data_IF_886042622017
#
_entry.id   IF_886042622017
#
_cell.length_a   1.000
_cell.length_b   1.000
_cell.length_c   1.000
_cell.angle_alpha   90.00
_cell.angle_beta   90.00
_cell.angle_gamma   90.00
#
_symmetry.space_group_name_H-M   'P 1'
#
loop_
_entity.id
_entity.type
_entity.pdbx_description
1 polymer ?
#
# COMPACT_ATOMS: atom_id res chain seq x y z
N UNK A 1 -5.31 -18.74 -13.24
CA UNK A 1 -5.50 -17.57 -11.63
C UNK A 1 -4.08 -17.78 -11.22
N UNK A 2 -3.65 -16.43 -11.17
CA UNK A 2 -2.27 -16.29 -10.74
C UNK A 2 -2.34 -16.63 -9.36
N UNK A 3 -1.32 -17.07 -8.53
CA UNK A 3 -1.51 -17.53 -7.32
C UNK A 3 -0.98 -16.14 -6.53
N UNK A 4 -1.41 -15.91 -5.50
CA UNK A 4 -0.79 -14.87 -4.48
C UNK A 4 -1.81 -14.63 -3.03
N UNK A 5 -0.63 -13.75 -2.29
CA UNK A 5 -1.12 -13.93 -1.26
C UNK A 5 -1.77 -12.45 -1.07
N UNK A 6 -2.88 -11.99 -0.61
CA UNK A 6 -3.35 -10.71 -0.28
C UNK A 6 -3.69 -10.66 1.08
N UNK A 7 -3.59 -9.03 1.26
CA UNK A 7 -3.33 -8.62 2.67
C UNK A 7 -4.04 -6.77 2.37
N UNK A 8 -5.15 -6.87 3.36
CA UNK A 8 -5.88 -5.80 3.20
C UNK A 8 -5.84 -4.96 4.74
N UNK A 9 -5.79 -3.66 4.44
CA UNK A 9 -5.73 -2.49 5.71
C UNK A 9 -6.04 -1.76 5.21
N UNK A 10 -6.68 -0.90 6.68
CA UNK A 10 -6.95 0.60 6.58
C UNK A 10 -5.85 1.36 6.85
N UNK A 11 -5.28 2.20 6.02
CA UNK A 11 -4.03 3.51 6.54
C UNK A 11 -5.05 4.64 6.88
N UNK A 12 -4.23 5.01 7.77
CA UNK A 12 -4.38 6.78 7.90
C UNK A 12 -3.90 7.43 7.08
N UNK A 13 -3.97 7.38 5.93
CA UNK A 13 -2.89 8.03 4.68
C UNK A 13 -4.24 8.47 3.62
N UNK A 14 -3.97 9.52 2.41
CA UNK A 14 -4.00 9.78 1.09
C UNK A 14 -3.49 9.03 0.70
N UNK A 15 -3.89 9.43 -0.83
CA UNK A 15 -2.90 8.65 -2.22
C UNK A 15 -1.35 9.19 -1.81
N UNK A 16 -1.48 10.58 -2.29
CA UNK A 16 -0.21 11.22 -1.88
C UNK A 16 0.95 10.96 -1.37
N UNK A 17 0.49 10.91 -0.09
CA UNK A 17 1.71 10.21 1.13
C UNK A 17 1.98 8.97 1.03
N UNK A 18 0.82 8.31 0.50
CA UNK A 18 1.00 6.56 0.34
C UNK A 18 2.66 6.77 -0.53
N UNK A 19 1.99 7.06 -1.79
CA UNK A 19 2.85 7.26 -2.88
C UNK A 19 3.91 8.10 -2.92
N UNK A 20 4.30 8.48 -1.76
CA UNK A 20 5.49 9.68 -1.14
C UNK A 20 6.56 8.37 -0.21
N UNK A 21 6.07 7.66 0.25
CA UNK A 21 6.58 6.93 1.10
C UNK A 21 6.92 5.68 0.69
N UNK A 22 6.44 5.34 -0.62
CA UNK A 22 6.44 3.83 -1.03
C UNK A 22 7.84 3.72 -1.34
N UNK A 23 8.23 4.85 -2.46
CA UNK A 23 9.60 3.98 -2.73
C UNK A 23 10.83 4.12 -1.59
N UNK A 24 10.48 4.27 -0.93
CA UNK A 24 11.78 3.96 0.72
C UNK A 24 11.30 2.64 1.51
N UNK A 25 10.09 1.85 1.11
CA UNK A 25 9.79 0.88 1.53
C UNK A 25 10.54 -0.22 0.54
N UNK A 26 10.70 -0.22 -0.74
CA UNK A 26 11.07 -0.99 -1.95
C UNK A 26 12.17 -0.10 -2.77
N UNK A 27 13.27 -0.05 -1.87
CA UNK A 27 14.44 1.12 -2.62
C UNK A 27 14.71 0.26 -4.50
N UNK A 28 15.06 0.67 -4.82
CA UNK A 28 15.23 -0.32 -6.47
C UNK A 28 14.11 -0.73 -7.12
N UNK A 29 13.26 -0.61 -6.66
CA UNK A 29 12.19 -1.14 -7.35
C UNK A 29 11.70 -0.19 -8.48
N UNK A 30 11.08 -0.86 -9.92
CA UNK A 30 10.54 0.19 -11.05
C UNK A 30 8.82 0.39 -10.38
N UNK A 31 8.00 1.48 -9.97
CA UNK A 31 6.73 1.86 -9.41
C UNK A 31 6.32 2.25 -10.54
N UNK A 32 4.92 1.56 -11.21
CA UNK A 32 4.12 2.06 -12.07
C UNK A 32 2.30 2.40 -11.40
N UNK A 33 2.00 4.04 -11.45
CA UNK A 33 0.80 4.29 -10.58
C UNK A 33 -0.24 4.34 -11.67
N UNK A 34 -1.68 4.31 -11.59
CA UNK A 34 -2.27 4.30 -12.66
C UNK A 34 -3.67 4.38 -11.92
N UNK A 35 -4.36 5.00 -12.35
CA UNK A 35 -5.98 6.06 -11.43
C UNK A 35 -5.56 7.26 -10.47
N UNK A 36 -6.52 7.61 -9.65
CA UNK A 36 -6.42 9.21 -8.45
C UNK A 36 -7.33 8.67 -7.76
N UNK A 37 -6.80 9.76 -6.70
CA UNK A 37 -7.73 9.89 -5.78
C UNK A 37 -9.15 9.47 -5.28
N UNK A 38 -9.45 9.87 -6.14
CA UNK A 38 -11.33 10.16 -6.37
C UNK A 38 -11.70 8.95 -6.62
N UNK A 39 -11.22 8.46 -7.89
CA UNK A 39 -11.95 6.77 -8.53
C UNK A 39 -11.01 5.53 -7.80
N UNK A 40 -9.67 5.58 -7.19
CA UNK A 40 -8.90 4.76 -6.66
C UNK A 40 -7.52 4.91 -7.62
N UNK A 41 -6.66 4.01 -6.86
CA UNK A 41 -5.53 4.00 -8.04
C UNK A 41 -5.08 2.07 -7.60
N UNK A 42 -4.14 1.97 -8.38
CA UNK A 42 -3.67 0.80 -9.25
C UNK A 42 -1.90 1.28 -9.23
N UNK A 43 -1.38 0.23 -8.25
CA UNK A 43 0.24 0.42 -8.09
C UNK A 43 0.99 -0.70 -8.63
N UNK A 44 1.56 -1.14 -9.34
CA UNK A 44 2.24 -1.90 -9.72
C UNK A 44 3.59 -2.39 -9.34
N UNK A 45 4.53 -2.32 -8.15
CA UNK A 45 6.18 -2.64 -7.78
C UNK A 45 6.79 -3.83 -8.79
N UNK A 46 7.35 -3.84 -9.90
CA UNK A 46 8.27 -4.79 -10.54
C UNK A 46 9.66 -4.40 -9.53
N UNK A 47 10.17 -5.85 -9.52
CA UNK A 47 11.95 -5.48 -9.11
C UNK A 47 11.38 -5.50 -7.59
N UNK A 48 11.09 -5.90 -6.80
CA UNK A 48 10.83 -5.77 -5.61
C UNK A 48 11.52 -7.16 -4.99
N UNK A 49 11.93 -6.92 -3.54
CA UNK A 49 12.88 -8.00 -3.37
C UNK A 49 12.14 -9.56 -3.07
N UNK A 50 11.09 -10.07 -3.42
CA UNK A 50 10.30 -11.09 -3.38
C UNK A 50 9.51 -11.20 -4.22
N UNK A 51 9.75 -10.51 -5.37
CA UNK A 51 9.03 -10.33 -6.55
C UNK A 51 8.08 -9.13 -7.19
N UNK A 52 6.90 -9.49 -7.76
CA UNK A 52 5.81 -8.85 -8.17
C UNK A 52 5.17 -8.22 -7.10
N UNK A 53 4.47 -7.08 -6.68
CA UNK A 53 3.64 -6.70 -5.73
C UNK A 53 2.84 -5.89 -6.11
N UNK A 54 1.25 -6.26 -6.26
CA UNK A 54 0.33 -5.11 -6.85
C UNK A 54 -0.48 -4.14 -5.63
N UNK A 55 -0.52 -3.11 -5.86
CA UNK A 55 -1.65 -2.45 -4.51
C UNK A 55 -3.04 -2.17 -4.87
N UNK A 56 -3.22 -2.03 -4.79
CA UNK A 56 -4.72 -1.34 -4.99
C UNK A 56 -5.13 -0.08 -3.42
N UNK A 57 -5.41 0.83 -3.94
CA UNK A 57 -5.60 2.30 -3.26
C UNK A 57 -7.04 2.61 -3.42
N UNK A 58 -8.17 2.23 -2.67
CA UNK A 58 -9.44 2.79 -2.61
C UNK A 58 -9.67 4.48 -3.18
N UNK A 59 -10.22 4.64 -3.57
CA UNK A 59 -11.13 6.17 -3.06
C UNK A 59 -10.41 6.85 -1.47
N UNK A 60 -10.29 8.02 -1.54
CA UNK A 60 -9.77 8.36 -0.70
C UNK A 60 -10.71 8.75 0.48
N UNK A 61 -11.11 8.03 1.45
CA UNK A 61 -12.04 8.40 2.26
C UNK A 61 -12.13 9.17 3.67
N UNK A 62 -12.47 9.62 4.47
CA UNK A 62 -12.96 10.68 5.86
C UNK A 62 -13.48 9.81 6.51
N UNK A 63 -12.35 9.77 7.76
CA UNK A 63 -12.67 9.27 9.23
C UNK A 63 -12.78 10.55 10.23
N UNK A 64 -14.36 10.48 10.89
CA UNK A 64 -14.50 11.81 11.62
C UNK A 64 -14.23 11.28 12.89
N UNK A 65 -13.41 12.38 13.37
CA UNK A 65 -13.20 12.08 15.26
C UNK A 65 -13.25 12.98 16.18
N UNK A 66 -14.50 13.13 16.74
CA UNK A 66 -14.92 14.87 17.11
C UNK A 66 -14.84 15.99 16.03
N UNK A 67 -14.02 16.55 16.10
CA UNK A 67 -13.87 17.69 15.21
C UNK A 67 -12.63 17.79 14.34
N UNK A 68 -11.91 16.59 14.33
CA UNK A 68 -11.16 16.14 13.68
C UNK A 68 -11.55 15.28 12.17
N UNK A 69 -11.24 15.44 11.21
CA UNK A 69 -10.99 14.50 9.88
C UNK A 69 -9.79 14.25 9.34
N UNK A 70 -9.85 12.80 9.56
CA UNK A 70 -8.84 12.33 8.86
C UNK A 70 -8.92 11.65 7.68
N UNK A 71 -7.83 11.39 6.65
CA UNK A 71 -7.92 11.28 5.58
C UNK A 71 -7.63 9.21 5.75
N UNK A 72 -8.37 8.44 5.08
CA UNK A 72 -8.29 7.35 5.14
C UNK A 72 -8.73 6.55 3.71
N UNK A 73 -7.51 5.66 3.46
CA UNK A 73 -7.33 4.85 2.52
C UNK A 73 -7.45 3.22 2.96
N UNK A 74 -8.38 2.38 1.91
CA UNK A 74 -8.00 1.23 2.44
C UNK A 74 -7.09 0.59 1.11
N UNK A 75 -5.94 -0.17 1.64
CA UNK A 75 -5.10 -0.22 0.79
C UNK A 75 -5.20 -1.87 0.96
N UNK A 76 -4.80 -2.46 -0.68
CA UNK A 76 -5.04 -3.85 -0.52
C UNK A 76 -3.78 -4.37 -1.22
N UNK A 77 -2.69 -5.30 -0.47
CA UNK A 77 -1.13 -5.64 -1.39
C UNK A 77 -1.66 -6.79 -2.37
N UNK A 78 -1.28 -7.28 -3.01
CA UNK A 78 -1.18 -8.64 -3.31
C UNK A 78 0.46 -9.19 -4.00
N UNK A 79 1.07 -10.26 -3.07
CA UNK A 79 1.98 -10.54 -3.60
C UNK A 79 2.16 -11.37 -4.18
N UNK A 80 2.73 -11.56 -5.69
CA UNK A 80 2.99 -12.81 -6.50
C UNK A 80 4.14 -13.89 -6.51
N UNK A 81 4.27 -14.67 -6.34
CA UNK A 81 5.29 -15.84 -6.84
C UNK A 81 5.63 -15.96 -4.99
N UNK A 82 5.38 -15.74 -4.07
CA UNK A 82 5.54 -15.78 -2.43
C UNK A 82 5.05 -16.79 -1.63
N UNK A 83 5.22 -17.39 -0.85
CA UNK A 83 4.38 -18.03 0.51
C UNK A 83 3.63 -17.13 0.85
N UNK A 84 3.08 -17.61 1.99
CA UNK A 84 2.02 -16.87 3.16
C UNK A 84 3.04 -15.90 4.12
N UNK A 85 4.28 -16.75 4.82
CA UNK A 85 5.03 -16.59 5.71
C UNK A 85 5.45 -15.30 5.29
N UNK A 86 6.24 -15.45 3.54
CA UNK A 86 7.19 -14.37 2.54
C UNK A 86 6.37 -13.24 2.87
N UNK A 87 5.21 -13.31 2.35
CA UNK A 87 4.17 -12.25 1.83
C UNK A 87 4.19 -11.32 3.44
N UNK A 88 3.85 -12.08 4.79
CA UNK A 88 3.87 -11.27 6.07
C UNK A 88 5.18 -10.37 6.49
N UNK A 89 5.85 -11.18 6.21
CA UNK A 89 7.60 -11.01 6.86
C UNK A 89 7.95 -9.36 5.54
N UNK A 90 7.45 -9.49 4.31
CA UNK A 90 7.64 -8.36 3.38
C UNK A 90 7.07 -7.27 3.77
N UNK A 91 5.18 -7.49 3.87
CA UNK A 91 4.47 -6.49 4.84
C UNK A 91 4.81 -6.32 5.72
N UNK A 92 5.27 -6.85 6.57
CA UNK A 92 5.81 -6.16 7.91
C UNK A 92 7.02 -5.41 8.14
N UNK A 93 7.59 -5.58 6.76
CA UNK A 93 8.92 -4.77 6.25
C UNK A 93 8.82 -3.63 5.72
N UNK A 94 7.90 -3.14 4.94
CA UNK A 94 7.05 -2.35 4.42
C UNK A 94 5.95 -1.35 5.13
N UNK A 95 5.62 -1.97 5.80
CA UNK A 95 4.25 -1.28 7.14
C UNK A 95 5.02 -0.40 7.92
N UNK A 96 6.70 -0.87 8.77
CA UNK A 96 6.96 0.22 9.12
C UNK A 96 7.64 1.82 8.87
N UNK A 97 7.22 2.08 7.20
CA UNK A 97 7.36 2.98 6.50
C UNK A 97 6.24 4.07 6.59
N UNK A 98 4.99 3.07 6.66
CA UNK A 98 3.85 3.67 6.25
C UNK A 98 2.92 4.27 7.77
N UNK A 99 4.08 3.79 8.63
CA UNK A 99 3.32 3.77 10.04
C UNK A 99 4.11 5.67 10.77
N UNK A 100 4.09 6.26 9.47
CA UNK A 100 4.65 7.51 10.06
C UNK A 100 3.66 8.84 10.09
N UNK A 101 2.50 8.87 11.39
CA UNK A 101 1.49 10.01 11.11
C UNK A 101 0.96 9.78 12.46
N UNK A 102 1.39 8.71 13.81
CA UNK A 102 0.88 9.51 15.08
C UNK A 102 1.74 10.64 15.38
N UNK A 103 1.27 11.74 15.22
CA UNK A 103 1.84 13.28 16.20
C UNK A 103 0.79 13.29 17.05
#
# INVERSE_FOLDING_TARGET
>A
MSDFIEITREMGTNHKDFLRLLPKSVPDAQIHTSGDENEGAKVVIEDAPFGRIEVDLSRVGERRIALLALPVTHVTFRFYNVDEETAHKEYNRMAKYFQRGGG
#
